data_IF_694100261351
#
_entry.id   IF_694100261351
#
_cell.length_a   1.000
_cell.length_b   1.000
_cell.length_c   1.000
_cell.angle_alpha   90.00
_cell.angle_beta   90.00
_cell.angle_gamma   90.00
#
_symmetry.space_group_name_H-M   'P 1'
#
loop_
_entity.id
_entity.type
_entity.pdbx_description
1 polymer ?
#
# COMPACT_ATOMS: atom_id res chain seq x y z
N UNK A 1 -2.85 17.76 -2.52
CA UNK A 1 -2.22 16.01 -1.75
C UNK A 1 -0.76 16.83 -2.11
N UNK A 2 0.34 16.74 -1.07
CA UNK A 2 1.50 17.23 -0.87
C UNK A 2 2.27 16.07 -0.27
N UNK A 3 3.06 15.46 -1.27
CA UNK A 3 4.30 14.66 -0.31
C UNK A 3 5.56 14.80 -0.14
N UNK A 4 6.55 14.36 0.21
CA UNK A 4 7.88 14.94 0.63
C UNK A 4 9.01 13.60 0.04
N UNK A 5 9.64 14.35 -0.85
CA UNK A 5 11.16 12.95 -1.14
C UNK A 5 12.20 14.21 -1.24
N UNK A 6 13.19 13.11 -1.13
CA UNK A 6 14.86 13.64 -1.09
C UNK A 6 15.86 12.65 -2.34
N UNK A 7 16.44 13.67 -2.61
CA UNK A 7 17.56 12.69 -3.59
C UNK A 7 18.61 11.69 -2.31
N UNK A 8 19.07 10.57 -3.41
CA UNK A 8 20.15 10.30 -2.15
C UNK A 8 21.47 10.86 -1.95
N UNK A 9 22.09 11.14 -0.78
CA UNK A 9 23.05 11.87 -0.02
C UNK A 9 23.93 11.02 -0.89
N UNK A 10 25.24 12.18 -0.94
CA UNK A 10 26.49 11.61 -1.71
C UNK A 10 27.29 11.00 -0.50
N UNK A 11 26.92 11.32 0.93
CA UNK A 11 27.48 10.85 1.97
C UNK A 11 26.84 10.82 2.99
N UNK A 12 26.88 9.22 3.39
CA UNK A 12 25.45 8.69 4.10
C UNK A 12 26.17 7.69 5.48
N UNK A 13 26.01 8.11 6.05
CA UNK A 13 26.50 6.67 8.14
C UNK A 13 25.50 5.50 7.70
N UNK A 14 24.54 5.85 7.56
CA UNK A 14 23.23 5.60 7.99
C UNK A 14 21.75 5.70 6.80
N UNK A 15 21.12 4.24 6.77
CA UNK A 15 19.92 4.29 5.70
C UNK A 15 18.87 3.61 6.77
N UNK A 16 18.09 4.42 6.95
CA UNK A 16 16.52 4.46 7.82
C UNK A 16 15.63 4.06 6.39
N UNK A 17 15.18 2.78 6.78
CA UNK A 17 14.37 1.73 5.44
C UNK A 17 12.69 1.45 6.46
N UNK A 18 12.02 2.00 6.18
CA UNK A 18 10.69 1.47 6.41
C UNK A 18 10.14 0.24 4.92
N UNK A 19 9.97 -1.10 6.08
CA UNK A 19 9.51 -2.29 5.10
C UNK A 19 8.12 -2.42 4.79
N UNK A 20 7.75 -2.59 3.72
CA UNK A 20 6.23 -3.09 3.93
C UNK A 20 5.28 -3.97 2.84
N UNK A 21 4.56 -4.71 3.11
CA UNK A 21 4.04 -5.38 2.01
C UNK A 21 2.45 -5.46 2.56
N UNK A 22 1.77 -6.70 1.09
CA UNK A 22 0.49 -7.10 1.70
C UNK A 22 -0.76 -5.65 1.96
N UNK A 23 -0.79 -4.68 1.19
CA UNK A 23 -1.54 -3.66 0.48
C UNK A 23 -2.82 -3.95 0.52
N UNK A 24 -4.22 -4.79 1.12
CA UNK A 24 -4.81 -5.23 0.68
C UNK A 24 -6.02 -4.02 1.17
N UNK A 25 -6.61 -3.52 0.33
CA UNK A 25 -7.27 -2.06 0.89
C UNK A 25 -8.88 -2.10 1.63
N UNK A 26 -9.53 -3.91 1.38
CA UNK A 26 -10.51 -4.16 2.13
C UNK A 26 -10.25 -4.97 3.38
N UNK A 27 -9.35 -4.91 3.95
CA UNK A 27 -8.75 -5.93 4.84
C UNK A 27 -7.89 -4.80 5.92
N UNK A 28 -7.99 -3.61 5.85
CA UNK A 28 -7.18 -2.79 6.64
C UNK A 28 -7.23 -1.22 6.53
N UNK A 29 -6.95 -0.63 7.67
CA UNK A 29 -7.41 1.12 7.30
C UNK A 29 -5.83 1.64 6.69
N UNK A 30 -4.48 0.85 6.57
CA UNK A 30 -3.39 1.01 6.24
C UNK A 30 -2.93 2.15 7.75
N UNK A 31 -3.19 1.70 9.02
CA UNK A 31 -2.32 2.90 9.98
C UNK A 31 -1.00 2.67 10.00
N UNK A 32 -0.25 1.25 9.63
CA UNK A 32 1.00 1.23 9.48
C UNK A 32 1.74 2.72 8.28
N UNK A 33 0.86 2.59 7.51
CA UNK A 33 1.37 3.79 6.32
C UNK A 33 1.10 4.78 7.27
N UNK A 34 0.15 5.57 7.40
CA UNK A 34 -0.07 6.87 8.22
C UNK A 34 0.91 6.93 9.33
N UNK A 35 1.28 6.08 9.94
CA UNK A 35 1.85 6.39 11.03
C UNK A 35 3.82 6.36 10.29
N UNK A 36 4.17 5.68 9.27
CA UNK A 36 5.43 5.82 8.74
C UNK A 36 5.41 7.28 7.95
N UNK A 37 3.92 7.96 7.15
CA UNK A 37 3.75 8.98 6.58
C UNK A 37 4.14 10.31 7.64
N UNK A 38 3.94 10.40 9.06
CA UNK A 38 3.85 11.31 10.28
C UNK A 38 5.99 10.94 10.38
N UNK A 39 6.50 10.24 10.01
CA UNK A 39 7.65 9.91 10.58
C UNK A 39 8.85 10.78 9.40
N UNK A 40 9.82 11.51 10.23
CA UNK A 40 10.65 11.99 9.31
C UNK A 40 12.05 11.50 9.43
N UNK A 41 12.27 10.22 9.88
CA UNK A 41 13.68 9.52 10.16
C UNK A 41 13.85 8.88 9.04
N UNK A 42 12.66 8.07 8.35
CA UNK A 42 12.45 7.55 7.12
C UNK A 42 13.06 7.91 6.17
N UNK A 43 13.89 7.18 5.72
CA UNK A 43 14.80 7.98 3.95
C UNK A 43 14.23 7.43 2.70
N UNK A 44 13.94 5.93 2.71
CA UNK A 44 13.60 5.09 1.95
C UNK A 44 12.34 4.44 2.28
N UNK A 45 11.12 4.07 1.83
CA UNK A 45 10.33 2.70 1.68
C UNK A 45 10.55 2.03 0.44
N UNK A 46 10.65 0.52 1.15
CA UNK A 46 10.27 -0.67 0.38
C UNK A 46 9.22 -1.10 1.16
N UNK A 47 8.61 -1.25 -0.74
CA UNK A 47 7.53 -2.77 -0.58
C UNK A 47 7.77 -4.01 -1.46
N UNK A 48 7.54 -4.77 -0.35
CA UNK A 48 8.02 -6.09 -1.29
C UNK A 48 7.26 -7.12 -1.35
N UNK A 49 5.96 -6.37 -2.03
CA UNK A 49 4.68 -6.81 -2.98
C UNK A 49 3.69 -7.29 -2.82
N UNK A 50 2.57 -7.64 -3.16
CA UNK A 50 1.42 -7.62 -2.92
C UNK A 50 0.47 -5.83 -3.01
N UNK A 51 0.99 -4.90 -3.95
CA UNK A 51 0.86 -3.83 -3.83
C UNK A 51 -0.47 -3.32 -4.09
N UNK A 52 -1.09 -4.17 -5.00
CA UNK A 52 -2.62 -4.51 -5.52
C UNK A 52 -2.89 -5.76 -5.44
N UNK A 53 -4.11 -6.19 -5.40
CA UNK A 53 -4.64 -7.85 -5.29
C UNK A 53 -5.38 -7.63 -6.85
N UNK A 54 -5.20 -8.22 -7.48
CA UNK A 54 -6.40 -8.58 -8.82
C UNK A 54 -7.77 -9.10 -8.79
N UNK A 55 -7.86 -10.07 -7.50
CA UNK A 55 -8.60 -10.65 -7.19
C UNK A 55 -10.05 -10.25 -7.29
N UNK A 56 -11.17 -10.48 -7.10
CA UNK A 56 -12.63 -9.49 -7.29
C UNK A 56 -13.17 -9.52 -5.82
N UNK A 57 -14.03 -8.71 -5.57
CA UNK A 57 -14.00 -8.38 -3.67
C UNK A 57 -14.79 -9.84 -3.30
N UNK A 58 -15.69 -10.62 -3.93
CA UNK A 58 -15.87 -11.70 -3.51
C UNK A 58 -15.23 -13.08 -3.45
N UNK A 59 -13.63 -13.52 -3.95
CA UNK A 59 -13.31 -14.35 -4.51
C UNK A 59 -11.83 -14.45 -3.41
N UNK A 60 -11.32 -13.41 -2.92
CA UNK A 60 -10.11 -13.77 -1.96
C UNK A 60 -9.98 -12.07 -1.53
N UNK A 61 -9.56 -12.61 -0.15
CA UNK A 61 -9.54 -13.10 1.01
C UNK A 61 -11.41 -13.04 1.27
N UNK A 62 -12.37 -13.69 2.16
CA UNK A 62 -13.41 -14.19 2.35
C UNK A 62 -14.22 -12.88 2.40
N UNK A 63 -15.03 -12.50 2.01
CA UNK A 63 -15.96 -11.00 2.45
C UNK A 63 -16.17 -10.99 4.05
N UNK A 64 -16.58 -11.99 4.37
CA UNK A 64 -16.69 -11.89 5.94
C UNK A 64 -15.42 -11.22 6.69
N UNK A 65 -14.34 -11.38 6.23
CA UNK A 65 -13.24 -10.35 7.00
C UNK A 65 -13.05 -9.71 6.70
N UNK A 66 -13.60 -8.78 5.79
CA UNK A 66 -13.41 -7.62 5.20
C UNK A 66 -13.69 -6.08 5.92
N UNK A 67 -13.41 -5.00 6.29
CA UNK A 67 -13.83 -4.14 7.03
C UNK A 67 -15.00 -3.31 6.22
N UNK A 68 -16.02 -3.51 6.80
CA UNK A 68 -17.18 -2.74 6.52
C UNK A 68 -17.02 -1.31 5.51
N UNK A 69 -17.39 -1.41 4.54
CA UNK A 69 -17.49 0.13 3.72
C UNK A 69 -16.13 0.08 3.45
N UNK A 70 -15.14 -0.72 3.01
CA UNK A 70 -14.33 -0.96 2.13
C UNK A 70 -13.69 -1.33 0.80
N UNK A 71 -15.15 -1.61 0.57
CA UNK A 71 -14.90 -2.22 -1.00
C UNK A 71 -14.28 -1.72 -2.16
N UNK A 72 -14.02 -1.66 -3.13
CA UNK A 72 -12.55 -1.31 -4.05
C UNK A 72 -13.95 -1.35 -5.32
N UNK A 73 -13.43 -0.81 -6.43
CA UNK A 73 -13.57 -0.81 -7.71
C UNK A 73 -12.53 -1.07 -8.88
N UNK A 74 -12.42 -2.00 -9.55
CA UNK A 74 -13.64 -2.64 -9.80
C UNK A 74 -13.79 -4.18 -8.66
N UNK A 75 -14.96 -4.56 -8.70
CA UNK A 75 -15.45 -5.80 -7.97
C UNK A 75 -14.91 -6.53 -8.34
N UNK A 76 -14.52 -7.06 -9.35
CA UNK A 76 -14.14 -8.12 -10.39
C UNK A 76 -13.03 -8.21 -10.56
N UNK A 77 -12.11 -9.62 -10.82
CA UNK A 77 -10.76 -10.12 -10.93
C UNK A 77 -10.41 -8.41 -12.18
N UNK A 78 -9.39 -8.47 -11.99
CA UNK A 78 -8.53 -6.76 -12.62
C UNK A 78 -7.65 -7.26 -13.76
N UNK A 79 -7.93 -7.67 -15.09
CA UNK A 79 -7.81 -8.13 -16.53
C UNK A 79 -7.68 -7.12 -17.63
N UNK A 80 -7.70 -6.21 -17.22
CA UNK A 80 -7.36 -5.00 -18.49
C UNK A 80 -6.81 -3.41 -17.78
N UNK A 81 -6.34 -2.64 -18.45
CA UNK A 81 -5.31 -2.20 -17.80
C UNK A 81 -6.16 -0.80 -18.01
N UNK A 82 -7.80 -0.53 -17.56
CA UNK A 82 -8.63 0.39 -17.50
C UNK A 82 -8.98 -0.40 -15.97
N UNK A 83 -8.61 -1.66 -15.57
CA UNK A 83 -9.27 -1.87 -13.98
C UNK A 83 -7.95 -1.63 -13.07
N UNK A 84 -7.01 -0.78 -14.13
CA UNK A 84 -5.65 -0.40 -12.89
C UNK A 84 -5.88 1.25 -12.56
N UNK A 85 -6.68 1.93 -13.54
CA UNK A 85 -7.24 2.89 -13.36
C UNK A 85 -8.34 3.33 -12.42
#
# INVERSE_FOLDING_TARGET
MVGRTRTAPANAESLSVGLVSCANYAFGYFHAYGHMATRDDIDLVLHTGDYIYEYGFDEYPRTELAVPGRAFDPDHEIVTLDDYY
#
